data_IF_744850456139
#
_entry.id   IF_744850456139
#
_cell.length_a   1.000
_cell.length_b   1.000
_cell.length_c   1.000
_cell.angle_alpha   90.00
_cell.angle_beta   90.00
_cell.angle_gamma   90.00
#
_symmetry.space_group_name_H-M   'P 1'
#
loop_
_entity.id
_entity.type
_entity.pdbx_description
1 polymer ?
#
# COMPACT_ATOMS: atom_id res chain seq x y z
N UNK A 1 -5.56 -12.31 -14.61
CA UNK A 1 -6.05 -12.11 -13.80
C UNK A 1 -7.83 -11.13 -14.58
N UNK A 2 -8.48 -11.38 -13.70
CA UNK A 2 -9.90 -10.56 -14.47
C UNK A 2 -9.95 -9.02 -14.79
N UNK A 3 -10.00 -8.45 -15.58
CA UNK A 3 -9.86 -6.75 -15.99
C UNK A 3 -9.91 -6.65 -14.95
N UNK A 4 -11.50 -6.61 -13.98
CA UNK A 4 -11.29 -5.93 -12.56
C UNK A 4 -10.53 -5.67 -11.66
N UNK A 5 -9.76 -6.95 -11.33
CA UNK A 5 -7.86 -6.54 -11.49
C UNK A 5 -7.17 -5.84 -11.20
N UNK A 6 -7.06 -5.49 -12.55
CA UNK A 6 -6.13 -4.61 -12.78
C UNK A 6 -5.99 -2.99 -12.61
N UNK A 7 -7.48 -2.95 -12.52
CA UNK A 7 -8.05 -1.67 -12.40
C UNK A 7 -8.08 -1.17 -11.26
N UNK A 8 -8.63 -1.75 -9.83
CA UNK A 8 -8.20 -1.62 -8.55
C UNK A 8 -6.96 -1.15 -8.21
N UNK A 9 -5.89 -2.19 -8.60
CA UNK A 9 -4.89 -2.77 -8.23
C UNK A 9 -4.02 -1.14 -9.07
N UNK A 10 -4.18 -0.75 -10.36
CA UNK A 10 -3.62 0.37 -10.60
C UNK A 10 -4.42 1.74 -10.12
N UNK A 11 -5.15 1.86 -9.26
CA UNK A 11 -6.00 3.08 -8.70
C UNK A 11 -4.99 2.89 -7.67
N UNK A 12 -4.66 2.05 -6.89
CA UNK A 12 -3.50 1.97 -5.25
C UNK A 12 -2.71 2.31 -6.02
N UNK A 13 -1.68 1.61 -6.90
CA UNK A 13 -0.15 1.97 -7.35
C UNK A 13 -0.32 3.26 -7.56
N UNK A 14 -1.35 4.04 -8.62
CA UNK A 14 -0.97 5.57 -8.89
C UNK A 14 -1.53 6.14 -7.56
N UNK A 15 -1.91 5.97 -6.48
CA UNK A 15 -1.87 6.88 -5.15
C UNK A 15 -0.73 7.00 -4.27
N UNK A 16 0.11 5.61 -5.07
CA UNK A 16 1.44 5.13 -3.64
C UNK A 16 2.29 6.89 -3.65
N UNK A 17 2.76 7.53 -4.85
CA UNK A 17 3.48 8.85 -4.98
C UNK A 17 2.95 9.75 -3.58
N UNK A 18 1.67 9.64 -4.38
CA UNK A 18 0.77 10.61 -2.84
C UNK A 18 0.93 10.21 -1.96
N UNK A 19 0.59 9.38 -1.14
CA UNK A 19 0.68 8.53 -0.09
C UNK A 19 2.17 8.68 0.66
N UNK A 20 2.95 9.05 -0.35
CA UNK A 20 4.53 8.22 0.50
C UNK A 20 4.74 10.33 0.29
N UNK A 21 4.25 11.11 -0.04
CA UNK A 21 4.66 12.83 0.29
C UNK A 21 4.10 13.04 0.97
N UNK A 22 2.59 12.48 1.69
CA UNK A 22 1.67 12.76 2.41
C UNK A 22 2.11 12.70 3.78
N UNK A 23 3.45 11.78 3.90
CA UNK A 23 3.55 10.76 5.16
C UNK A 23 5.06 10.65 5.39
N UNK A 24 5.46 11.58 4.32
CA UNK A 24 7.14 12.15 4.32
C UNK A 24 7.88 12.63 6.09
N UNK A 25 8.77 12.47 6.67
CA UNK A 25 8.96 12.68 7.75
C UNK A 25 7.83 12.92 8.98
N UNK A 26 6.40 12.67 8.63
CA UNK A 26 5.63 11.79 9.75
C UNK A 26 5.78 10.80 10.65
N UNK A 27 5.90 11.11 12.41
CA UNK A 27 5.77 10.19 13.17
C UNK A 27 4.77 9.12 12.73
N UNK A 28 5.05 8.04 13.06
CA UNK A 28 3.97 6.39 12.52
C UNK A 28 2.67 6.64 12.79
N UNK A 29 2.30 7.56 14.16
CA UNK A 29 1.25 7.64 14.37
C UNK A 29 0.16 8.66 13.48
N UNK A 30 0.71 9.44 12.98
CA UNK A 30 0.79 10.75 11.83
C UNK A 30 0.24 10.14 10.43
N UNK A 31 1.51 9.50 10.22
CA UNK A 31 1.35 8.62 8.49
C UNK A 31 0.04 8.00 8.93
N UNK A 32 0.07 6.88 10.11
CA UNK A 32 -1.62 5.98 10.04
C UNK A 32 -2.69 7.27 10.18
N UNK A 33 -2.70 8.03 10.34
CA UNK A 33 -4.27 8.97 10.47
C UNK A 33 -4.57 9.72 8.76
N UNK A 34 -2.90 10.22 8.38
CA UNK A 34 -3.07 10.31 7.12
C UNK A 34 -3.87 9.30 6.29
N UNK A 35 -2.57 8.06 6.20
CA UNK A 35 -2.77 6.73 5.75
C UNK A 35 -4.32 6.43 5.51
N UNK A 36 -5.04 6.75 6.32
CA UNK A 36 -6.81 6.18 7.18
C UNK A 36 -6.88 7.30 6.19
N UNK A 37 -6.91 8.80 6.78
CA UNK A 37 -7.61 9.46 5.28
C UNK A 37 -7.72 9.65 3.80
N UNK A 38 -6.58 8.74 3.31
CA UNK A 38 -6.43 8.78 1.96
C UNK A 38 -6.63 7.36 1.66
N UNK A 39 -6.90 6.56 2.54
CA UNK A 39 -7.74 5.18 1.95
C UNK A 39 -9.65 5.62 2.13
N UNK A 40 -9.81 6.64 2.94
CA UNK A 40 -11.51 6.70 2.72
C UNK A 40 -11.72 7.68 1.64
N UNK A 41 -11.25 8.45 1.18
CA UNK A 41 -10.47 9.59 0.36
C UNK A 41 -10.49 8.36 -1.06
N UNK A 42 -9.73 7.80 -1.43
CA UNK A 42 -10.00 6.86 -2.20
C UNK A 42 -11.32 6.11 -2.78
N UNK A 43 -11.35 5.30 -1.58
CA UNK A 43 -13.00 4.58 -1.33
C UNK A 43 -13.76 4.90 -1.88
N UNK A 44 -14.26 6.45 -1.65
CA UNK A 44 -15.33 7.39 -1.50
C UNK A 44 -14.98 7.77 -3.01
N UNK A 45 -14.21 8.02 -3.64
CA UNK A 45 -14.15 8.46 -5.08
C UNK A 45 -13.82 7.38 -6.10
N UNK A 46 -13.68 6.21 -5.90
CA UNK A 46 -13.14 5.24 -6.93
C UNK A 46 -14.45 4.09 -7.29
N UNK A 47 -15.11 4.24 -7.51
CA UNK A 47 -16.20 2.86 -7.97
C UNK A 47 -15.64 1.18 -8.02
N UNK A 48 -14.26 1.41 -8.55
CA UNK A 48 -13.72 0.19 -8.86
C UNK A 48 -12.72 -0.50 -7.54
N UNK A 49 -12.67 0.65 -6.20
CA UNK A 49 -12.44 0.13 -5.49
C UNK A 49 -13.41 -0.29 -4.30
N UNK A 50 -14.54 0.32 -4.73
CA UNK A 50 -15.86 0.02 -3.70
C UNK A 50 -16.79 -1.25 -4.48
N UNK A 51 -16.35 -1.31 -5.71
CA UNK A 51 -17.18 -2.45 -6.26
C UNK A 51 -16.06 -4.13 -5.80
N UNK A 52 -15.31 -4.15 -4.98
CA UNK A 52 -13.80 -5.28 -4.38
C UNK A 52 -13.48 -5.07 -3.11
N UNK A 53 -13.66 -4.17 -2.41
CA UNK A 53 -13.12 -4.10 -1.13
C UNK A 53 -14.73 -3.75 -0.51
N UNK A 54 -14.88 -4.18 0.62
CA UNK A 54 -16.37 -4.43 1.26
C UNK A 54 -16.16 -2.95 2.03
N UNK A 55 -14.47 -2.18 2.40
CA UNK A 55 -14.87 -1.37 3.45
C UNK A 55 -13.31 -0.40 3.31
N UNK A 56 -13.09 1.03 3.44
CA UNK A 56 -12.14 1.25 3.46
C UNK A 56 -11.03 0.84 4.12
N UNK A 57 -11.46 0.46 5.03
CA UNK A 57 -10.30 -0.60 6.05
C UNK A 57 -9.21 -1.38 4.77
N UNK A 58 -9.69 -2.22 3.98
CA UNK A 58 -9.05 -2.46 3.33
C UNK A 58 -8.67 -2.13 2.37
N UNK A 59 -8.64 -0.82 1.76
CA UNK A 59 -8.04 -0.20 1.37
C UNK A 59 -6.17 0.57 1.97
N UNK A 60 -6.75 1.01 3.49
CA UNK A 60 -6.41 1.28 4.77
C UNK A 60 -4.70 0.57 4.89
N UNK A 61 -5.24 -1.26 4.87
CA UNK A 61 -4.24 -2.19 4.65
C UNK A 61 -3.68 -2.45 3.45
N UNK A 62 -4.10 -2.18 2.59
CA UNK A 62 -3.14 -2.29 0.84
C UNK A 62 -2.37 -1.49 0.83
N UNK A 63 -2.43 -0.19 1.46
CA UNK A 63 -1.77 0.68 1.24
C UNK A 63 0.00 0.97 0.97
N UNK A 64 -0.21 0.84 2.86
CA UNK A 64 1.20 0.17 3.34
C UNK A 64 1.81 -0.98 2.85
N UNK A 65 0.91 -1.87 2.23
CA UNK A 65 1.40 -3.35 1.51
C UNK A 65 2.14 -2.89 0.13
N UNK A 66 1.85 -2.11 -0.60
CA UNK A 66 1.98 -1.99 -1.75
C UNK A 66 3.36 -0.88 -1.63
N UNK A 67 2.92 -0.04 -0.72
CA UNK A 67 4.36 0.82 -0.77
C UNK A 67 5.61 0.13 0.17
N UNK A 68 5.32 -0.72 0.68
CA UNK A 68 6.29 -1.41 0.87
C UNK A 68 6.90 -2.42 -0.10
N UNK A 69 6.21 -3.20 -0.74
CA UNK A 69 6.48 -3.97 -1.67
C UNK A 69 7.18 -2.94 -2.76
N UNK A 70 6.37 -2.10 -2.78
CA UNK A 70 7.06 -1.45 -4.67
C UNK A 70 8.56 -0.52 -4.04
N UNK A 71 8.49 -0.57 -2.87
CA UNK A 71 10.21 0.13 -2.04
C UNK A 71 11.40 -1.38 -2.17
N UNK A 72 10.69 -2.27 -1.92
CA UNK A 72 11.29 -3.17 -1.90
C UNK A 72 12.08 -3.42 -0.16
N UNK A 73 11.13 -3.14 0.84
CA UNK A 73 11.25 -2.68 2.12
C UNK A 73 11.47 -4.05 2.90
N UNK A 74 10.77 -5.34 1.95
CA UNK A 74 11.19 -6.47 2.88
C UNK A 74 12.19 -7.05 1.60
N UNK A 75 12.10 -8.65 2.15
CA UNK A 75 12.52 -9.67 1.29
C UNK A 75 11.10 -10.29 -0.11
N UNK A 76 11.07 -10.61 -1.46
CA UNK A 76 10.22 -10.94 -2.31
C UNK A 76 9.49 -12.10 -1.68
N UNK A 77 9.84 -13.10 -0.84
CA UNK A 77 9.39 -14.12 -0.43
C UNK A 77 7.85 -13.62 0.71
N UNK A 78 8.88 -12.65 1.47
CA UNK A 78 7.57 -11.95 2.71
C UNK A 78 6.58 -11.48 2.24
N UNK A 79 6.59 -11.56 0.46
CA UNK A 79 5.09 -10.67 0.01
C UNK A 79 4.33 -11.94 -1.02
N UNK A 80 2.72 -11.03 -1.02
CA UNK A 80 2.35 -12.28 -1.60
C UNK A 80 2.53 -12.89 -3.08
N UNK A 81 2.83 -14.04 -3.36
CA UNK A 81 3.66 -14.38 -4.70
C UNK A 81 2.99 -14.13 -5.77
N UNK A 82 1.69 -13.83 -6.00
CA UNK A 82 1.00 -13.09 -6.93
C UNK A 82 1.00 -11.64 -7.79
N UNK A 83 2.00 -10.93 -6.29
CA UNK A 83 2.19 -9.55 -6.56
C UNK A 83 3.94 -9.08 -6.15
N UNK A 84 4.35 -9.91 -6.70
CA UNK A 84 5.78 -10.64 -6.87
C UNK A 84 7.04 -9.73 -7.87
N UNK A 85 5.72 -9.38 -8.89
CA UNK A 85 6.36 -8.74 -10.20
C UNK A 85 6.14 -7.32 -10.11
N UNK A 86 5.77 -6.33 -8.87
CA UNK A 86 5.82 -5.52 -8.29
C UNK A 86 6.73 -4.80 -7.72
N UNK A 87 7.54 -6.33 -6.92
CA UNK A 87 8.43 -6.29 -6.12
C UNK A 87 9.47 -4.93 -6.51
N UNK A 88 10.39 -3.77 -5.92
CA UNK A 88 10.73 -3.06 -6.11
C UNK A 88 11.02 -2.30 -7.32
N UNK A 89 9.84 -2.27 -8.09
CA UNK A 89 9.29 -1.53 -9.28
C UNK A 89 9.38 -0.08 -9.08
N UNK A 90 9.00 0.27 -7.69
CA UNK A 90 9.20 2.01 -7.83
C UNK A 90 9.69 2.31 -6.25
N UNK A 91 10.91 2.41 -6.83
CA UNK A 91 12.17 2.71 -5.46
C UNK A 91 11.53 4.49 -4.84
N UNK A 92 11.99 4.36 -3.50
CA UNK A 92 11.79 5.51 -2.75
C UNK A 92 12.23 6.84 -3.15
N UNK A 93 11.85 7.81 -3.11
CA UNK A 93 12.98 9.27 -3.93
C UNK A 93 13.95 9.46 -3.12
N UNK A 94 14.46 8.80 -1.79
CA UNK A 94 15.69 8.54 -1.30
C UNK A 94 16.57 7.36 -1.29
N UNK A 95 15.83 6.35 -1.84
CA UNK A 95 15.99 4.79 -1.83
C UNK A 95 16.17 4.08 -0.97
N UNK A 96 15.36 4.39 0.15
CA UNK A 96 15.11 3.96 1.51
C UNK A 96 14.27 2.59 1.66
N UNK A 97 14.45 1.37 1.90
CA UNK A 97 14.17 0.19 2.21
C UNK A 97 13.74 0.75 3.52
N UNK A 98 13.31 1.10 4.51
CA UNK A 98 12.99 1.12 5.50
C UNK A 98 11.79 0.77 5.76
N UNK A 99 11.39 -0.38 6.57
CA UNK A 99 9.96 -0.63 6.64
C UNK A 99 8.83 0.41 7.11
N UNK A 100 8.08 0.28 6.35
CA UNK A 100 6.70 1.30 7.25
C UNK A 100 5.41 1.28 7.62
N UNK A 101 5.42 0.76 9.00
CA UNK A 101 4.84 0.38 10.27
C UNK A 101 3.34 1.00 9.96
N UNK A 102 2.64 1.23 9.02
CA UNK A 102 1.57 1.83 8.86
C UNK A 102 0.18 0.72 8.87
N UNK A 103 0.94 -0.51 8.47
CA UNK A 103 0.16 -1.77 8.86
C UNK A 103 0.00 -2.29 9.80
N UNK A 104 -0.84 -2.50 10.19
CA UNK A 104 -1.49 -3.29 11.31
C UNK A 104 -2.31 -4.73 12.03
N UNK A 105 -2.59 -6.08 10.58
CA UNK A 105 -2.94 -6.34 10.50
C UNK A 105 -2.75 -8.07 10.37
N UNK A 106 -2.36 -7.83 8.76
CA UNK A 106 -1.92 -9.63 8.20
C UNK A 106 -0.44 -8.84 7.13
N UNK A 107 0.59 -9.43 7.14
CA UNK A 107 1.33 -8.74 5.93
C UNK A 107 2.26 -9.17 5.48
N UNK A 108 3.46 -9.78 6.07
CA UNK A 108 4.39 -10.23 5.35
C UNK A 108 4.99 -11.56 5.59
N UNK A 109 4.23 -12.78 5.38
CA UNK A 109 4.70 -14.02 5.85
C UNK A 109 4.69 -14.09 6.58
N UNK A 110 4.58 -13.31 8.48
CA UNK A 110 5.41 -13.59 9.29
C UNK A 110 6.64 -12.67 9.69
N UNK A 111 7.49 -12.22 8.27
CA UNK A 111 8.69 -11.29 8.52
C UNK A 111 8.80 -9.87 9.53
N UNK A 112 7.43 -9.08 9.89
CA UNK A 112 7.67 -8.34 10.88
C UNK A 112 5.93 -9.07 11.89
N UNK A 113 6.99 -8.87 13.36
CA UNK A 113 6.12 -9.59 14.88
C UNK A 113 6.39 -8.09 15.55
#
# INVERSE_FOLDING_TARGET
MSKRWEQDQKVLLDAIPRCRAEIRNLEAAEARKITRRLARELYGQTPELQARNKDENAVYERLPYLENLLAGALRKEDYAQKDGHLYGTLPREDGSRAFNPCNSRHSYNGAVR
#
